data_IF_402725029906
#
_entry.id   IF_402725029906
#
_cell.length_a   1.000
_cell.length_b   1.000
_cell.length_c   1.000
_cell.angle_alpha   90.00
_cell.angle_beta   90.00
_cell.angle_gamma   90.00
#
_symmetry.space_group_name_H-M   'P 1'
#
loop_
_entity.id
_entity.type
_entity.pdbx_description
1 polymer ?
#
# COMPACT_ATOMS: atom_id res chain seq x y z
N UNK A 1 21.35 -14.73 -14.49
CA UNK A 1 21.34 -16.31 -14.50
C UNK A 1 21.14 -16.58 -13.35
N UNK A 2 20.15 -16.78 -12.45
CA UNK A 2 20.07 -17.04 -11.11
C UNK A 2 19.74 -18.50 -11.03
N UNK A 3 20.27 -18.98 -9.65
CA UNK A 3 20.21 -20.85 -8.88
C UNK A 3 19.37 -21.20 -8.91
N UNK A 4 18.40 -21.23 -9.90
CA UNK A 4 16.89 -22.07 -9.61
C UNK A 4 17.16 -22.85 -10.99
N UNK A 5 18.32 -23.07 -11.75
CA UNK A 5 18.26 -23.95 -12.40
C UNK A 5 19.45 -25.27 -11.95
N UNK A 6 18.93 -25.76 -10.69
CA UNK A 6 20.48 -26.58 -10.27
C UNK A 6 19.23 -28.08 -9.36
N UNK A 7 17.91 -27.29 -9.03
CA UNK A 7 17.35 -28.43 -8.48
C UNK A 7 16.25 -29.09 -9.09
N UNK A 8 16.15 -28.80 -10.56
CA UNK A 8 15.14 -29.85 -10.40
C UNK A 8 15.21 -30.66 -12.42
N UNK A 9 16.37 -31.17 -11.94
CA UNK A 9 17.18 -32.46 -12.79
C UNK A 9 16.97 -33.78 -12.11
N UNK A 10 16.69 -34.24 -11.00
CA UNK A 10 16.77 -34.65 -9.98
C UNK A 10 15.05 -35.59 -10.18
N UNK A 11 14.64 -36.01 -10.79
CA UNK A 11 13.58 -37.14 -11.13
C UNK A 11 14.13 -38.18 -11.42
N UNK A 12 14.91 -38.88 -9.99
CA UNK A 12 15.49 -40.36 -9.83
C UNK A 12 14.66 -40.89 -10.92
N UNK A 13 15.25 -41.84 -11.96
CA UNK A 13 15.47 -43.05 -11.86
C UNK A 13 14.96 -43.84 -10.80
N UNK A 14 13.85 -44.45 -11.16
CA UNK A 14 13.31 -45.81 -10.18
C UNK A 14 13.34 -46.72 -11.05
N UNK A 15 14.17 -47.34 -11.81
CA UNK A 15 14.55 -48.39 -12.63
C UNK A 15 13.85 -49.79 -11.54
N UNK A 16 12.52 -50.04 -12.20
CA UNK A 16 12.38 -51.70 -11.86
C UNK A 16 12.41 -52.52 -13.20
N UNK A 17 13.27 -53.39 -12.76
CA UNK A 17 14.00 -54.45 -13.62
C UNK A 17 12.65 -54.90 -14.73
N UNK A 18 13.06 -54.39 -15.83
CA UNK A 18 11.45 -54.84 -16.75
C UNK A 18 10.72 -53.54 -17.88
N UNK A 19 11.39 -52.83 -17.93
CA UNK A 19 10.21 -51.56 -19.00
C UNK A 19 11.46 -50.46 -19.50
N UNK A 20 12.42 -50.97 -20.49
CA UNK A 20 12.43 -49.93 -21.46
C UNK A 20 11.63 -49.09 -21.80
N UNK A 21 11.53 -47.46 -21.14
CA UNK A 21 11.21 -46.73 -21.66
C UNK A 21 11.93 -45.74 -21.94
N UNK A 22 11.88 -45.66 -23.42
CA UNK A 22 12.90 -44.24 -24.30
C UNK A 22 11.77 -43.56 -23.88
N UNK A 23 11.44 -42.06 -23.42
CA UNK A 23 10.47 -41.26 -23.75
C UNK A 23 10.91 -41.10 -24.88
N UNK A 24 9.31 -40.86 -26.08
CA UNK A 24 9.14 -40.14 -27.68
C UNK A 24 9.22 -38.61 -27.13
N UNK A 25 10.44 -38.04 -28.03
CA UNK A 25 10.57 -36.60 -28.36
C UNK A 25 8.65 -35.89 -28.79
N UNK A 26 8.32 -36.75 -28.47
CA UNK A 26 6.86 -35.84 -28.63
C UNK A 26 6.20 -35.53 -27.14
N UNK A 27 6.43 -36.33 -26.21
CA UNK A 27 5.86 -36.29 -24.58
C UNK A 27 7.42 -35.09 -24.33
N UNK A 28 8.76 -34.92 -24.64
CA UNK A 28 9.04 -34.40 -23.81
C UNK A 28 8.69 -32.62 -24.42
N UNK A 29 8.23 -32.32 -25.69
CA UNK A 29 8.24 -31.01 -26.67
C UNK A 29 7.13 -30.49 -25.58
N UNK A 30 5.61 -31.67 -25.65
CA UNK A 30 4.31 -31.47 -24.91
C UNK A 30 4.66 -30.88 -23.98
N UNK A 31 5.47 -31.55 -22.62
CA UNK A 31 5.99 -31.30 -21.11
C UNK A 31 6.48 -29.68 -21.23
N UNK A 32 7.70 -29.48 -22.15
CA UNK A 32 8.20 -27.83 -22.71
C UNK A 32 7.00 -27.15 -22.83
N UNK A 33 6.04 -27.89 -23.51
CA UNK A 33 5.08 -26.54 -23.90
C UNK A 33 4.17 -26.03 -22.76
N UNK A 34 3.90 -26.58 -21.78
CA UNK A 34 2.89 -26.85 -20.65
C UNK A 34 3.83 -26.39 -19.47
N UNK A 35 5.03 -26.19 -19.28
CA UNK A 35 6.48 -25.58 -18.94
C UNK A 35 6.13 -24.13 -19.44
N UNK A 36 6.36 -24.04 -20.68
CA UNK A 36 6.30 -22.52 -21.03
C UNK A 36 4.86 -21.77 -20.88
N UNK A 37 3.71 -22.90 -20.88
CA UNK A 37 2.30 -22.27 -20.15
C UNK A 37 2.43 -21.64 -19.10
N UNK A 38 2.98 -22.28 -17.68
CA UNK A 38 3.10 -22.38 -16.55
C UNK A 38 3.82 -21.50 -16.26
N UNK A 39 5.17 -21.14 -16.79
CA UNK A 39 5.96 -19.95 -16.66
C UNK A 39 4.99 -18.91 -17.16
N UNK A 40 4.33 -18.80 -18.02
CA UNK A 40 3.44 -17.62 -18.81
C UNK A 40 1.99 -17.07 -17.66
N UNK A 41 1.55 -18.22 -17.48
CA UNK A 41 0.68 -18.14 -16.20
C UNK A 41 1.14 -17.72 -14.95
N UNK A 42 2.68 -17.82 -14.68
CA UNK A 42 3.25 -17.43 -13.35
C UNK A 42 3.25 -16.14 -13.45
N UNK A 43 4.03 -15.58 -14.69
CA UNK A 43 4.52 -14.14 -14.90
C UNK A 43 3.20 -13.60 -14.95
N UNK A 44 1.79 -13.77 -15.56
CA UNK A 44 0.74 -12.86 -15.38
C UNK A 44 0.14 -12.77 -13.95
N UNK A 45 0.42 -13.73 -13.19
CA UNK A 45 0.12 -13.14 -11.88
C UNK A 45 0.71 -12.51 -10.91
N UNK A 46 1.93 -12.13 -11.20
CA UNK A 46 2.83 -11.45 -10.36
C UNK A 46 2.90 -9.91 -11.60
N UNK A 47 2.04 -9.07 -11.99
CA UNK A 47 1.81 -7.98 -12.64
C UNK A 47 1.63 -7.06 -11.71
N UNK A 48 3.01 -6.17 -11.52
CA UNK A 48 2.28 -4.52 -10.75
C UNK A 48 1.04 -4.01 -10.49
N UNK A 49 0.89 -4.31 -9.37
CA UNK A 49 -0.89 -3.40 -9.21
C UNK A 49 -0.33 -1.97 -8.86
N UNK A 50 -0.69 -0.53 -9.46
CA UNK A 50 -0.84 0.69 -8.91
C UNK A 50 -1.70 0.98 -8.62
N UNK A 51 -2.01 1.59 -7.52
CA UNK A 51 -3.01 2.04 -7.37
C UNK A 51 -3.26 4.11 -7.12
N UNK A 52 -3.59 4.29 -8.39
CA UNK A 52 -3.72 5.82 -8.07
C UNK A 52 -4.36 6.49 -7.42
N UNK A 53 -3.51 7.34 -6.54
CA UNK A 53 -4.01 8.50 -5.57
C UNK A 53 -4.28 9.90 -6.54
N UNK A 54 -5.20 10.41 -6.70
CA UNK A 54 -5.19 11.90 -7.10
C UNK A 54 -5.17 12.83 -6.02
N UNK A 55 -4.34 14.24 -6.01
CA UNK A 55 -4.43 15.21 -5.42
C UNK A 55 -2.95 15.12 -4.22
N UNK A 56 -2.65 14.02 -4.59
CA UNK A 56 -1.03 13.59 -3.63
C UNK A 56 -0.14 13.89 -4.21
N UNK A 57 0.92 14.41 -3.93
CA UNK A 57 1.94 14.52 -4.75
C UNK A 57 2.99 13.43 -3.18
N UNK A 58 3.83 12.56 -3.64
CA UNK A 58 4.67 11.97 -3.23
C UNK A 58 6.20 12.94 -2.84
N UNK A 59 6.58 13.62 -2.40
CA UNK A 59 7.58 14.24 -2.00
C UNK A 59 9.27 13.14 -1.67
N UNK A 60 9.93 13.77 -2.74
CA UNK A 60 11.48 12.69 -2.17
C UNK A 60 11.45 11.79 -2.66
N UNK A 61 12.62 11.02 -2.33
CA UNK A 61 12.85 9.65 -2.63
C UNK A 61 13.47 9.35 -4.29
N UNK A 62 12.78 10.66 -5.09
CA UNK A 62 12.89 10.57 -6.19
C UNK A 62 14.52 9.90 -7.20
N UNK A 63 14.31 8.80 -7.93
CA UNK A 63 15.39 7.81 -8.45
C UNK A 63 15.42 8.22 -10.26
N UNK A 64 14.39 8.53 -10.71
CA UNK A 64 14.30 9.22 -12.12
C UNK A 64 13.22 9.61 -12.66
N UNK A 65 13.35 10.64 -13.38
CA UNK A 65 11.99 10.70 -14.11
C UNK A 65 11.88 10.73 -15.59
N UNK A 66 10.39 9.71 -16.48
CA UNK A 66 10.32 9.66 -17.72
C UNK A 66 9.18 10.31 -17.96
N UNK A 67 8.90 10.22 -19.29
CA UNK A 67 7.61 11.42 -20.08
C UNK A 67 6.74 9.93 -20.10
N UNK A 68 5.39 10.91 -20.09
CA UNK A 68 4.36 9.45 -20.48
C UNK A 68 3.24 10.13 -19.45
N UNK A 69 2.27 9.44 -19.62
CA UNK A 69 0.59 9.52 -18.72
C UNK A 69 0.56 8.55 -17.71
N UNK A 70 -0.38 9.01 -16.42
CA UNK A 70 -0.28 8.61 -15.48
C UNK A 70 -0.04 6.96 -15.50
N UNK A 71 -1.00 6.31 -16.25
CA UNK A 71 -1.22 4.91 -16.71
C UNK A 71 -0.04 4.15 -16.80
N UNK A 72 0.80 4.86 -17.56
CA UNK A 72 2.93 4.56 -17.93
C UNK A 72 3.69 4.44 -17.18
N UNK A 73 3.08 4.98 -16.25
CA UNK A 73 4.12 5.21 -14.87
C UNK A 73 4.31 4.01 -14.10
N UNK A 74 2.90 3.36 -13.91
CA UNK A 74 2.90 1.84 -13.30
C UNK A 74 3.96 0.76 -14.00
N UNK A 75 3.85 0.85 -15.69
CA UNK A 75 5.56 0.18 -15.85
C UNK A 75 6.46 0.24 -15.76
N UNK A 76 6.62 1.63 -16.18
CA UNK A 76 8.11 2.39 -15.89
C UNK A 76 8.54 2.15 -14.53
N UNK A 77 7.54 2.27 -13.47
CA UNK A 77 8.18 2.08 -12.05
C UNK A 77 8.82 1.18 -11.74
N UNK A 78 8.01 -0.55 -12.24
CA UNK A 78 8.25 -1.73 -12.22
C UNK A 78 8.87 -2.26 -12.86
N UNK A 79 9.98 -1.40 -13.81
CA UNK A 79 11.10 -1.84 -14.50
C UNK A 79 12.19 -1.12 -14.48
N UNK A 80 11.54 0.30 -13.18
CA UNK A 80 13.02 0.17 -12.76
C UNK A 80 13.50 -0.10 -11.14
N UNK A 81 14.73 -0.46 -11.31
CA UNK A 81 15.70 -1.11 -10.10
C UNK A 81 15.24 -0.14 -8.88
N UNK A 82 14.70 -0.57 -8.03
CA UNK A 82 14.17 -0.04 -6.37
C UNK A 82 13.25 0.85 -6.80
N UNK A 83 12.22 0.81 -7.71
CA UNK A 83 11.77 1.73 -7.73
C UNK A 83 10.51 1.51 -6.83
N UNK A 84 9.52 1.93 -6.08
CA UNK A 84 8.41 1.67 -5.40
C UNK A 84 7.10 2.01 -5.22
N UNK A 85 7.33 3.27 -6.32
CA UNK A 85 5.99 4.33 -5.68
C UNK A 85 6.44 5.15 -7.10
N UNK A 86 5.50 5.98 -7.67
CA UNK A 86 5.74 7.28 -8.62
C UNK A 86 4.81 8.50 -7.98
N UNK A 87 4.99 9.74 -8.67
CA UNK A 87 4.15 10.87 -8.67
C UNK A 87 4.15 11.03 -10.08
N UNK A 88 2.84 11.59 -10.72
CA UNK A 88 2.86 11.79 -12.20
C UNK A 88 2.11 13.60 -12.05
N UNK A 89 2.64 14.19 -12.86
CA UNK A 89 2.31 15.58 -12.74
C UNK A 89 2.46 15.68 -14.53
N UNK A 90 1.29 17.12 -14.97
CA UNK A 90 1.29 17.57 -16.30
C UNK A 90 2.46 18.23 -16.45
N UNK A 91 3.96 18.06 -15.96
CA UNK A 91 5.43 18.95 -16.37
C UNK A 91 5.90 17.80 -17.56
N UNK A 92 6.10 19.33 -18.53
CA UNK A 92 6.78 18.82 -19.82
C UNK A 92 5.59 18.00 -20.56
N UNK A 93 4.20 18.14 -20.47
CA UNK A 93 3.17 17.34 -21.66
C UNK A 93 3.00 16.21 -20.20
N UNK A 94 3.65 15.45 -19.43
CA UNK A 94 3.53 14.44 -18.48
C UNK A 94 4.46 13.79 -18.19
N UNK A 95 5.00 13.70 -16.74
CA UNK A 95 5.83 13.46 -16.50
C UNK A 95 5.60 12.88 -15.39
N UNK A 96 6.38 11.59 -15.21
CA UNK A 96 6.71 10.17 -14.18
C UNK A 96 7.78 10.39 -13.13
N UNK A 97 7.70 11.22 -12.06
CA UNK A 97 8.70 10.65 -11.10
C UNK A 97 8.64 9.34 -10.07
N UNK A 98 9.92 8.92 -10.52
CA UNK A 98 9.80 7.20 -10.27
C UNK A 98 10.47 7.59 -9.16
N UNK A 99 10.32 7.29 -8.07
CA UNK A 99 10.91 6.89 -6.61
C UNK A 99 10.87 5.35 -6.23
N UNK A 100 12.37 5.27 -4.86
CA UNK A 100 12.09 4.51 -4.62
C UNK A 100 11.21 4.00 -3.24
N UNK A 101 10.53 4.97 -2.65
CA UNK A 101 9.49 4.86 -2.18
C UNK A 101 8.31 6.08 -1.66
N UNK A 102 7.42 6.06 -1.00
CA UNK A 102 6.33 7.21 -1.20
C UNK A 102 6.51 8.50 -0.67
N UNK A 103 7.64 8.65 0.06
CA UNK A 103 8.12 10.00 1.21
C UNK A 103 7.43 10.61 1.60
N UNK A 104 6.94 11.38 2.21
CA UNK A 104 6.67 12.51 2.75
C UNK A 104 5.20 12.76 1.52
N UNK A 105 3.96 13.16 2.05
CA UNK A 105 2.73 13.34 0.64
C UNK A 105 2.48 14.96 1.24
N UNK A 106 2.65 15.53 0.08
CA UNK A 106 1.83 17.06 0.15
C UNK A 106 0.62 16.84 -0.56
N UNK A 107 -0.48 17.61 -0.03
CA UNK A 107 -1.49 17.67 -0.63
C UNK A 107 -1.52 18.55 -2.09
N UNK A 108 -1.61 18.13 -3.12
CA UNK A 108 -1.29 18.77 -4.70
C UNK A 108 -2.08 18.46 -5.75
N UNK A 109 -3.31 19.15 -5.99
CA UNK A 109 -4.57 18.78 -6.73
C UNK A 109 -4.45 18.15 -8.10
N UNK A 110 -2.98 18.64 -8.34
CA UNK A 110 -2.72 18.67 -9.69
C UNK A 110 -1.50 17.29 -9.87
N UNK A 111 -0.82 16.43 -8.65
CA UNK A 111 -0.41 15.37 -8.78
C UNK A 111 -1.10 14.04 -8.45
N UNK A 112 -0.60 13.19 -8.98
CA UNK A 112 -1.32 11.94 -9.14
C UNK A 112 -0.09 10.83 -8.76
N UNK A 113 -0.36 10.25 -7.56
CA UNK A 113 0.90 8.97 -6.83
C UNK A 113 0.07 7.98 -6.95
N UNK A 114 0.70 7.03 -6.91
CA UNK A 114 1.01 5.33 -6.70
C UNK A 114 2.48 5.01 -5.97
N UNK A 115 2.05 3.83 -5.23
CA UNK A 115 2.85 2.79 -4.86
C UNK A 115 2.92 1.62 -5.54
N UNK A 116 3.92 0.97 -5.72
CA UNK A 116 3.86 -0.13 -6.45
C UNK A 116 3.48 -1.38 -5.34
N UNK A 117 2.35 -2.14 -5.63
CA UNK A 117 2.21 -3.19 -4.69
C UNK A 117 2.38 -4.69 -5.10
N UNK A 118 3.56 -5.50 -4.59
CA UNK A 118 4.03 -6.90 -5.39
C UNK A 118 2.99 -7.82 -4.31
N UNK A 119 2.83 -8.17 -5.27
CA UNK A 119 1.54 -9.33 -5.00
C UNK A 119 0.49 -8.99 -5.15
N UNK A 120 -0.75 -9.65 -5.54
CA UNK A 120 -2.10 -8.95 -6.14
C UNK A 120 -2.63 -8.89 -4.81
N UNK A 121 -2.72 -7.13 -4.72
CA UNK A 121 -3.87 -6.87 -3.62
C UNK A 121 -4.95 -7.39 -4.02
N UNK A 122 -5.81 -8.00 -2.98
CA UNK A 122 -7.21 -8.27 -3.11
C UNK A 122 -8.23 -7.35 -2.95
N UNK A 123 -7.85 -6.35 -4.10
CA UNK A 123 -8.64 -5.37 -4.20
C UNK A 123 -9.22 -5.31 -5.89
N UNK A 124 -10.70 -4.68 -5.95
CA UNK A 124 -11.51 -5.01 -6.85
C UNK A 124 -12.28 -6.59 -7.29
N UNK A 125 -11.73 -7.23 -6.16
CA UNK A 125 -12.25 -8.42 -6.21
C UNK A 125 -13.94 -8.70 -6.03
N UNK A 126 -14.00 -8.94 -6.86
CA UNK A 126 -15.80 -9.06 -6.98
C UNK A 126 -16.32 -10.23 -6.13
N UNK A 127 -17.16 -10.08 -5.00
CA UNK A 127 -17.82 -10.98 -4.02
C UNK A 127 -19.12 -11.02 -4.86
N UNK A 128 -19.69 -12.06 -5.17
CA UNK A 128 -20.80 -12.22 -5.85
C UNK A 128 -22.14 -12.38 -4.81
N UNK A 129 -22.92 -11.74 -5.32
CA UNK A 129 -24.36 -11.71 -3.68
C UNK A 129 -24.28 -11.24 -2.49
N UNK A 130 -23.20 -10.39 -2.74
CA UNK A 130 -23.28 -9.39 -1.36
C UNK A 130 -23.15 -8.22 -1.53
N UNK A 131 -23.91 -7.71 -0.98
CA UNK A 131 -24.11 -5.96 -1.05
C UNK A 131 -23.50 -5.73 0.87
N UNK A 132 -22.61 -4.33 0.21
CA UNK A 132 -21.90 -3.70 1.29
C UNK A 132 -22.91 -2.59 1.83
N UNK A 133 -24.23 -3.07 2.99
CA UNK A 133 -24.66 -1.81 3.25
C UNK A 133 -23.97 -0.90 4.08
N UNK A 134 -24.89 0.21 3.56
CA UNK A 134 -24.33 1.75 4.36
C UNK A 134 -23.32 2.39 3.60
N UNK A 135 -22.79 3.63 3.90
CA UNK A 135 -21.50 4.32 3.73
C UNK A 135 -21.78 4.67 2.18
N UNK A 136 -22.95 4.87 1.57
CA UNK A 136 -22.84 5.18 0.37
C UNK A 136 -22.65 6.63 -0.11
N UNK A 137 -22.06 6.92 -0.97
CA UNK A 137 -21.53 8.59 -1.66
C UNK A 137 -22.47 9.05 -2.54
N UNK A 138 -22.29 8.09 -3.37
CA UNK A 138 -23.45 8.09 -4.48
C UNK A 138 -23.43 7.07 -5.46
N UNK A 139 -24.33 6.79 -6.49
CA UNK A 139 -24.88 6.35 -7.92
C UNK A 139 -24.30 6.79 -8.58
N UNK A 140 -23.51 5.84 -9.05
CA UNK A 140 -22.96 6.06 -10.50
C UNK A 140 -23.86 5.46 -11.83
N UNK A 141 -23.65 5.34 -12.44
CA UNK A 141 -24.23 4.38 -13.70
C UNK A 141 -23.20 3.76 -14.61
N UNK A 142 -23.20 2.74 -14.23
CA UNK A 142 -22.42 1.30 -14.86
C UNK A 142 -23.02 0.01 -15.38
N UNK A 143 -22.67 -0.12 -16.69
CA UNK A 143 -23.65 -1.34 -17.23
C UNK A 143 -23.00 -2.87 -16.75
N UNK A 144 -21.87 -2.43 -16.37
CA UNK A 144 -21.03 -3.67 -15.49
C UNK A 144 -20.27 -3.89 -13.95
N UNK A 145 -20.25 -4.65 -13.22
CA UNK A 145 -19.65 -4.79 -12.02
C UNK A 145 -17.78 -4.46 -11.90
N UNK A 146 -17.32 -4.62 -13.16
CA UNK A 146 -15.89 -4.14 -13.21
C UNK A 146 -15.76 -2.99 -13.21
N UNK A 147 -16.49 -2.26 -13.92
CA UNK A 147 -16.05 -0.93 -14.19
C UNK A 147 -16.31 0.14 -12.84
N UNK A 148 -16.72 -0.72 -11.79
CA UNK A 148 -17.00 0.36 -10.78
C UNK A 148 -15.74 0.28 -9.85
N UNK A 149 -14.94 -0.28 -9.90
CA UNK A 149 -13.78 -0.14 -9.72
C UNK A 149 -12.79 0.89 -10.30
N UNK A 150 -13.15 0.96 -11.46
CA UNK A 150 -12.33 2.41 -11.91
C UNK A 150 -13.50 3.60 -11.54
N UNK A 151 -14.49 3.66 -11.30
CA UNK A 151 -15.59 4.26 -10.92
C UNK A 151 -15.21 5.14 -9.48
N UNK A 152 -15.10 4.27 -8.74
CA UNK A 152 -14.92 4.13 -6.81
C UNK A 152 -13.51 5.05 -6.83
N UNK A 153 -12.19 4.23 -7.86
CA UNK A 153 -10.74 4.76 -7.95
C UNK A 153 -10.65 6.28 -8.11
N UNK A 154 -11.96 6.51 -9.16
CA UNK A 154 -11.85 8.32 -9.68
C UNK A 154 -12.35 9.24 -8.85
N UNK A 155 -13.51 8.64 -7.65
CA UNK A 155 -14.60 8.72 -6.89
C UNK A 155 -13.80 9.32 -5.96
N UNK A 156 -13.93 10.80 -5.55
CA UNK A 156 -13.01 11.25 -3.92
C UNK A 156 -14.42 10.82 -3.00
N UNK A 157 -13.19 9.99 -2.12
CA UNK A 157 -13.87 9.09 -0.86
C UNK A 157 -14.23 7.88 -1.30
N UNK A 158 -14.56 7.47 -2.34
CA UNK A 158 -14.80 5.89 -2.41
C UNK A 158 -13.78 5.18 -2.08
N UNK A 159 -13.88 4.10 -1.37
CA UNK A 159 -13.19 3.02 -0.43
C UNK A 159 -13.51 1.26 -1.05
N UNK A 160 -15.06 1.19 -0.95
CA UNK A 160 -15.80 0.03 -1.80
C UNK A 160 -16.74 0.87 -2.66
N UNK A 161 -17.49 -0.25 -3.22
CA UNK A 161 -18.21 -0.31 -3.77
C UNK A 161 -19.76 -1.14 -4.05
N UNK A 162 -20.82 -1.18 -3.84
CA UNK A 162 -21.61 -2.37 -4.40
C UNK A 162 -21.91 -2.23 -5.83
N UNK A 163 -22.24 -3.26 -6.71
CA UNK A 163 -23.11 -2.95 -8.45
C UNK A 163 -24.34 -3.96 -8.00
N UNK A 164 -25.51 -3.17 -8.86
CA UNK A 164 -26.47 -4.02 -9.29
C UNK A 164 -26.70 -3.88 -10.23
N UNK A 165 -28.01 -4.56 -11.04
CA UNK A 165 -28.77 -4.56 -12.27
C UNK A 165 -29.68 -3.09 -12.12
N UNK A 166 -29.54 -2.90 -10.75
CA UNK A 166 -30.89 -1.39 -11.29
C UNK A 166 -30.46 -0.06 -12.04
N UNK A 167 -31.37 0.03 -12.93
CA UNK A 167 -31.89 1.07 -13.76
C UNK A 167 -31.06 0.79 -14.88
N UNK A 168 -30.41 -0.56 -15.52
CA UNK A 168 -29.35 -1.26 -16.34
C UNK A 168 -28.23 -1.01 -16.05
N UNK A 169 -27.68 -1.34 -14.83
CA UNK A 169 -26.00 -0.96 -14.24
C UNK A 169 -26.05 0.17 -13.14
N UNK A 170 -25.81 0.10 -12.14
CA UNK A 170 -25.48 0.83 -11.01
C UNK A 170 -24.42 0.83 -9.97
N UNK A 171 -23.08 1.69 -10.03
CA UNK A 171 -22.50 1.59 -8.87
C UNK A 171 -22.55 2.17 -7.91
N UNK A 172 -22.79 1.73 -6.37
CA UNK A 172 -23.25 2.38 -5.33
C UNK A 172 -21.73 2.81 -5.01
N UNK A 173 -21.17 3.96 -4.91
CA UNK A 173 -19.62 4.18 -4.35
C UNK A 173 -19.96 4.21 -2.82
N UNK A 174 -19.10 3.81 -2.57
CA UNK A 174 -18.96 3.30 -0.72
C UNK A 174 -17.52 4.37 0.06
N UNK A 175 -17.87 5.13 0.86
CA UNK A 175 -16.68 5.66 2.08
C UNK A 175 -15.83 4.80 2.67
N UNK A 176 -16.55 3.21 2.78
CA UNK A 176 -15.67 2.34 3.12
C UNK A 176 -16.72 0.75 2.98
N UNK A 177 -15.91 -0.40 3.36
CA UNK A 177 -17.02 -1.27 3.32
C UNK A 177 -17.89 -1.30 4.46
N UNK A 178 -19.15 -1.58 4.03
CA UNK A 178 -20.29 -2.11 5.07
C UNK A 178 -20.16 -2.93 5.80
N UNK A 179 -20.92 -3.68 6.44
CA UNK A 179 -21.73 -5.02 6.73
C UNK A 179 -22.05 -5.85 5.21
N UNK A 180 -21.34 -6.52 5.25
CA UNK A 180 -21.78 -7.88 4.38
C UNK A 180 -23.16 -8.32 4.77
N UNK A 181 -23.80 -8.21 3.81
CA UNK A 181 -25.36 -8.58 3.47
C UNK A 181 -25.81 -9.54 2.42
N UNK A 182 -25.73 -11.02 2.40
CA UNK A 182 -26.14 -11.66 1.21
C UNK A 182 -27.61 -11.09 0.38
N UNK A 183 -27.64 -10.88 -0.93
CA UNK A 183 -28.02 -10.47 -1.57
C UNK A 183 -27.87 -10.92 -3.16
N UNK A 184 -28.70 -11.46 -3.98
CA UNK A 184 -28.58 -12.30 -4.93
C UNK A 184 -28.46 -10.99 -6.47
N UNK A 185 -27.78 -10.96 -6.79
CA UNK A 185 -27.61 -10.10 -7.98
C UNK A 185 -26.27 -9.08 -7.86
N UNK A 186 -26.00 -8.44 -6.36
CA UNK A 186 -25.73 -7.65 -6.13
C UNK A 186 -23.83 -7.84 -6.13
N UNK A 187 -23.23 -7.40 -6.26
CA UNK A 187 -21.13 -7.32 -6.64
C UNK A 187 -20.62 -6.45 -6.29
N UNK A 188 -20.00 -6.47 -5.09
CA UNK A 188 -19.54 -5.86 -4.13
C UNK A 188 -17.48 -5.99 -4.40
N UNK A 189 -17.20 -5.14 -4.20
CA UNK A 189 -15.34 -4.85 -4.16
C UNK A 189 -14.93 -3.87 -3.11
N UNK A 190 -13.92 -4.19 -2.44
CA UNK A 190 -13.02 -3.21 -2.16
C UNK A 190 -12.11 -2.45 -2.63
N UNK A 191 -12.15 -1.10 -2.93
CA UNK A 191 -11.01 -0.46 -3.79
C UNK A 191 -9.87 -0.27 -4.11
N UNK A 192 -9.63 -0.12 -2.68
CA UNK A 192 -8.06 -0.14 -2.01
C UNK A 192 -7.89 -1.14 -1.01
N UNK A 193 -6.48 -1.75 -0.48
CA UNK A 193 -6.32 -2.49 0.57
C UNK A 193 -6.54 -2.15 2.10
N UNK A 194 -7.53 -3.53 2.00
CA UNK A 194 -8.01 -3.36 3.82
C UNK A 194 -6.25 -3.35 4.58
N UNK A 195 -6.21 -2.15 5.03
CA UNK A 195 -5.37 -1.99 6.59
C UNK A 195 -6.42 -2.93 7.46
N UNK A 196 -5.69 -3.63 7.75
CA UNK A 196 -6.64 -4.63 8.89
C UNK A 196 -6.94 -4.31 10.35
N UNK A 197 -7.68 -3.15 10.72
CA UNK A 197 -8.06 -3.03 11.59
C UNK A 197 -9.42 -2.04 10.84
N UNK A 198 -9.93 -1.65 11.85
CA UNK A 198 -11.71 -1.37 11.16
C UNK A 198 -11.63 -0.26 11.66
N UNK A 199 -11.99 0.84 11.27
CA UNK A 199 -12.66 2.33 11.10
C UNK A 199 -12.19 2.89 12.92
N UNK A 200 -11.18 3.16 13.73
CA UNK A 200 -11.40 3.46 15.01
C UNK A 200 -11.78 4.66 15.22
N UNK A 201 -12.25 5.47 15.30
CA UNK A 201 -12.27 6.40 15.85
C UNK A 201 -12.30 6.71 17.26
N UNK A 202 -11.35 5.78 18.10
CA UNK A 202 -11.09 5.51 19.59
C UNK A 202 -10.25 6.86 19.59
N UNK A 203 -10.61 7.87 20.77
CA UNK A 203 -9.95 8.99 21.10
C UNK A 203 -9.27 8.46 22.06
N UNK A 204 -7.65 9.28 21.59
CA UNK A 204 -6.76 9.19 22.80
C UNK A 204 -6.40 10.38 23.47
N UNK A 205 -6.55 10.93 24.78
CA UNK A 205 -5.98 11.85 25.00
C UNK A 205 -4.68 11.86 25.35
N UNK A 206 -4.34 13.19 25.56
CA UNK A 206 -2.97 13.47 25.71
C UNK A 206 -2.07 12.85 25.33
N UNK A 207 -2.52 12.49 24.04
CA UNK A 207 -1.64 11.91 23.17
C UNK A 207 -2.03 12.69 21.40
N UNK A 208 -0.24 12.71 21.10
CA UNK A 208 0.14 13.24 19.47
C UNK A 208 0.47 11.79 18.76
N UNK A 209 -0.11 12.42 17.52
CA UNK A 209 0.80 10.89 16.45
C UNK A 209 2.00 12.52 16.38
N UNK A 210 2.53 11.63 15.96
CA UNK A 210 3.74 13.16 15.12
C UNK A 210 3.73 12.83 13.90
N UNK A 211 4.08 14.27 12.86
CA UNK A 211 4.15 14.20 11.84
C UNK A 211 3.47 13.82 10.90
N UNK A 212 3.40 13.37 9.68
CA UNK A 212 2.79 13.14 8.65
C UNK A 212 0.95 13.83 8.27
N UNK A 213 1.67 15.00 8.54
CA UNK A 213 0.46 15.82 8.34
C UNK A 213 -0.09 16.43 7.05
N UNK A 214 -0.84 16.11 6.37
CA UNK A 214 -1.45 16.47 4.98
C UNK A 214 -2.17 17.87 4.96
N UNK A 215 -2.67 18.48 6.32
CA UNK A 215 -3.00 19.56 6.77
C UNK A 215 -3.80 20.03 7.97
N UNK A 216 -5.03 20.43 8.10
CA UNK A 216 -5.43 20.90 9.23
C UNK A 216 -6.68 21.73 8.83
N UNK A 217 -8.12 21.31 9.34
CA UNK A 217 -9.13 21.46 9.66
C UNK A 217 -9.49 22.33 11.46
N UNK A 218 -10.69 23.14 11.09
CA UNK A 218 -11.20 23.51 12.48
C UNK A 218 -12.42 22.69 12.52
N UNK A 219 -12.16 21.85 14.41
CA UNK A 219 -13.17 21.33 14.87
C UNK A 219 -13.61 21.89 16.26
N UNK A 220 -14.56 22.09 16.88
CA UNK A 220 -14.72 22.43 18.11
C UNK A 220 -14.63 21.30 18.99
N UNK A 221 -14.49 20.28 18.53
CA UNK A 221 -14.40 18.79 19.32
C UNK A 221 -13.34 17.93 18.46
N UNK A 222 -12.80 17.31 19.23
CA UNK A 222 -11.72 15.82 18.47
C UNK A 222 -12.43 14.73 18.12
N UNK A 223 -13.80 14.83 18.29
CA UNK A 223 -14.82 13.84 17.73
C UNK A 223 -15.03 14.24 16.22
N UNK A 224 -15.07 15.63 15.46
CA UNK A 224 -15.54 16.36 14.13
C UNK A 224 -14.80 16.34 13.76
N UNK A 225 -13.26 15.88 13.98
CA UNK A 225 -11.92 15.18 13.64
C UNK A 225 -12.26 14.53 12.61
N UNK A 226 -12.38 13.46 13.19
CA UNK A 226 -12.87 11.83 12.72
C UNK A 226 -13.71 11.84 11.84
N UNK A 227 -15.05 13.24 11.79
CA UNK A 227 -15.90 12.87 10.60
C UNK A 227 -14.66 13.67 9.47
N UNK A 228 -13.96 14.81 10.05
CA UNK A 228 -13.72 15.56 8.42
C UNK A 228 -12.34 14.52 7.95
N UNK A 229 -11.60 13.95 8.60
CA UNK A 229 -10.54 12.90 8.19
C UNK A 229 -11.16 11.74 7.37
N UNK A 230 -13.03 11.10 7.89
CA UNK A 230 -13.14 10.07 7.30
C UNK A 230 -13.22 11.02 5.66
N UNK A 231 -13.91 12.01 5.53
CA UNK A 231 -14.19 12.84 4.16
C UNK A 231 -13.09 13.31 3.56
N UNK A 232 -11.52 13.89 4.32
CA UNK A 232 -11.05 14.17 3.57
C UNK A 232 -9.91 13.16 2.98
N UNK A 233 -9.77 13.38 2.13
CA UNK A 233 -8.71 12.22 1.12
C UNK A 233 -7.49 12.02 1.75
N UNK A 234 -7.11 10.70 1.24
CA UNK A 234 -5.39 10.29 2.06
C UNK A 234 -5.68 10.62 3.56
N UNK A 235 -6.36 11.01 4.20
CA UNK A 235 -6.30 11.02 5.66
C UNK A 235 -6.64 9.54 6.14
N UNK A 236 -5.89 9.24 7.69
CA UNK A 236 -6.10 8.09 8.03
C UNK A 236 -5.69 8.26 9.42
N UNK A 237 -5.35 9.05 9.87
CA UNK A 237 -5.05 9.71 11.25
C UNK A 237 -5.51 11.29 11.87
N UNK A 238 -5.82 11.42 12.96
CA UNK A 238 -5.62 13.24 13.67
C UNK A 238 -5.05 13.45 14.88
N UNK A 239 -4.60 14.32 14.83
CA UNK A 239 -4.26 14.98 16.21
C UNK A 239 -5.01 16.14 16.42
N UNK A 240 -5.90 16.16 17.49
CA UNK A 240 -6.84 17.50 17.64
C UNK A 240 -6.07 18.30 18.77
N UNK A 241 -6.39 19.27 18.77
CA UNK A 241 -5.64 20.62 19.77
C UNK A 241 -6.73 21.44 20.05
N UNK A 242 -6.65 22.46 21.06
CA UNK A 242 -7.62 23.58 21.58
C UNK A 242 -7.07 24.65 20.80
N UNK A 243 -5.99 24.62 19.85
CA UNK A 243 -5.87 25.93 18.81
C UNK A 243 -6.60 26.18 18.21
N UNK A 244 -6.97 27.40 18.11
CA UNK A 244 -8.00 28.47 17.46
C UNK A 244 -9.45 28.29 17.83
N UNK A 245 -9.64 27.36 19.26
CA UNK A 245 -11.16 27.46 19.79
C UNK A 245 -10.82 25.55 19.39
N UNK A 246 -10.15 25.26 18.49
CA UNK A 246 -10.05 23.67 18.03
C UNK A 246 -9.44 23.18 16.64
N UNK A 247 -8.68 22.89 16.61
CA UNK A 247 -7.88 22.82 15.47
C UNK A 247 -7.74 21.22 15.30
N UNK A 248 -7.68 20.06 14.41
CA UNK A 248 -7.66 19.07 13.42
C UNK A 248 -6.33 18.95 12.34
N UNK A 249 -5.49 18.52 13.03
CA UNK A 249 -3.93 18.07 12.59
C UNK A 249 -4.38 16.94 11.40
N UNK A 250 -4.76 16.82 10.30
CA UNK A 250 -5.03 15.68 9.76
C UNK A 250 -3.56 14.83 9.13
N UNK A 251 -3.71 14.20 9.03
CA UNK A 251 -2.35 12.77 8.68
C UNK A 251 -2.38 11.87 7.74
N UNK A 252 -2.24 11.47 6.95
CA UNK A 252 -1.79 10.41 5.81
C UNK A 252 -1.93 9.00 6.85
N UNK A 253 -1.08 8.92 8.08
CA UNK A 253 -0.69 7.97 8.36
C UNK A 253 -0.75 8.13 9.86
N UNK A 254 -1.08 6.69 10.98
CA UNK A 254 -0.56 6.98 12.49
C UNK A 254 0.92 6.94 12.35
N UNK A 255 1.58 8.29 12.86
CA UNK A 255 2.89 8.14 12.92
C UNK A 255 3.08 7.83 14.10
N UNK A 256 4.51 8.28 14.64
CA UNK A 256 4.53 7.96 16.46
C UNK A 256 3.81 8.85 17.17
N UNK A 257 3.81 7.94 18.61
CA UNK A 257 3.01 7.91 19.02
C UNK A 257 3.78 8.94 20.74
N UNK A 258 3.54 9.82 20.81
CA UNK A 258 3.87 10.29 22.17
C UNK A 258 2.84 11.13 23.02
N UNK A 259 3.16 10.92 24.53
CA UNK A 259 2.41 11.73 25.24
C UNK A 259 2.49 12.82 25.20
N UNK A 260 1.20 13.80 25.25
CA UNK A 260 1.34 15.31 25.40
C UNK A 260 0.19 15.53 26.03
N UNK A 261 -0.01 16.26 26.29
CA UNK A 261 -1.10 17.36 27.01
C UNK A 261 -1.61 17.82 26.52
N UNK A 262 -2.83 17.73 26.66
CA UNK A 262 -3.78 18.71 26.03
C UNK A 262 -4.08 18.55 24.64
N UNK A 263 -3.33 17.63 23.32
CA UNK A 263 -3.67 16.99 22.71
C UNK A 263 -4.28 15.31 22.59
N UNK A 264 -5.44 15.35 21.70
CA UNK A 264 -6.57 13.94 21.27
C UNK A 264 -6.33 13.75 19.94
N UNK A 265 -5.98 12.53 19.83
CA UNK A 265 -5.73 11.66 18.91
C UNK A 265 -6.33 10.34 18.32
N UNK A 266 -6.76 10.34 16.90
CA UNK A 266 -7.27 9.03 16.51
C UNK A 266 -6.97 8.86 14.98
N UNK A 267 -6.99 7.04 15.51
CA UNK A 267 -6.63 6.38 13.68
C UNK A 267 -8.02 6.10 12.91
N UNK A 268 -8.28 6.96 12.63
CA UNK A 268 -9.36 6.63 11.49
C UNK A 268 -9.71 5.23 10.45
N UNK A 269 -8.26 5.17 9.85
CA UNK A 269 -8.14 4.33 9.10
C UNK A 269 -6.62 3.67 9.42
N UNK A 270 -6.59 2.20 9.53
CA UNK A 270 -5.31 1.06 9.70
C UNK A 270 -4.14 2.09 8.54
N UNK A 271 -3.16 2.06 8.94
CA UNK A 271 -1.50 2.43 7.57
C UNK A 271 -1.97 1.83 6.93
N UNK A 272 -1.24 2.03 5.54
CA UNK A 272 -1.28 1.16 4.35
C UNK A 272 0.00 0.45 4.51
N UNK A 273 -0.36 -0.60 3.74
CA UNK A 273 0.68 -1.68 3.69
C UNK A 273 2.50 -0.69 3.52
N UNK A 274 3.76 -1.17 3.71
CA UNK A 274 4.73 0.20 3.82
C UNK A 274 5.33 -0.02 2.68
N UNK A 275 6.02 1.09 2.33
CA UNK A 275 6.83 1.68 1.37
C UNK A 275 8.28 1.50 1.58
N UNK A 276 8.69 1.04 2.86
CA UNK A 276 10.03 0.39 3.13
C UNK A 276 9.49 -0.82 2.85
N UNK A 277 9.94 -2.33 1.97
CA UNK A 277 9.79 -3.44 2.13
C UNK A 277 10.52 -3.68 2.95
N UNK A 278 10.02 -4.51 3.95
CA UNK A 278 10.89 -5.07 5.47
C UNK A 278 11.17 -6.54 5.40
N UNK A 279 12.59 -6.73 5.26
CA UNK A 279 13.48 -7.47 5.17
C UNK A 279 13.59 -8.13 6.69
N UNK A 280 12.53 -9.36 6.64
CA UNK A 280 12.12 -9.50 7.83
C UNK A 280 13.46 -10.97 8.36
N UNK A 281 13.83 -10.96 9.69
CA UNK A 281 14.93 -11.42 10.24
C UNK A 281 16.69 -11.21 9.47
N UNK A 282 16.07 -10.05 8.92
CA UNK A 282 17.63 -9.24 8.78
C UNK A 282 17.97 -8.03 9.19
N UNK A 283 19.29 -8.37 9.67
CA UNK A 283 19.99 -6.94 10.36
C UNK A 283 20.73 -6.14 9.51
N UNK A 284 21.41 -4.97 9.12
CA UNK A 284 21.72 -3.97 8.54
C UNK A 284 22.84 -4.28 9.51
N UNK A 285 24.01 -4.07 9.18
CA UNK A 285 25.28 -4.16 10.25
C UNK A 285 25.99 -2.95 10.48
N UNK A 286 26.46 -1.99 10.80
CA UNK A 286 27.00 -0.68 10.85
C UNK A 286 26.11 0.33 10.18
N UNK A 287 26.94 1.44 10.47
CA UNK A 287 26.05 2.71 9.26
C UNK A 287 25.29 3.19 10.62
N UNK A 288 25.02 3.00 11.97
CA UNK A 288 23.64 3.55 12.92
C UNK A 288 24.61 5.19 13.16
N UNK A 289 23.60 5.63 12.89
CA UNK A 289 23.88 7.38 12.84
C UNK A 289 22.62 7.77 14.03
N UNK A 290 22.03 7.10 14.44
CA UNK A 290 21.05 7.01 15.78
C UNK A 290 20.07 6.22 15.91
N UNK A 291 19.13 6.19 17.08
CA UNK A 291 18.33 5.23 16.87
C UNK A 291 16.53 5.89 17.35
N UNK A 292 15.73 5.69 17.07
CA UNK A 292 14.44 5.75 18.06
C UNK A 292 13.12 4.93 18.52
N UNK A 293 12.93 5.31 19.63
CA UNK A 293 11.64 4.44 19.64
C UNK A 293 10.50 4.16 18.59
N UNK A 294 10.21 2.97 18.36
CA UNK A 294 8.79 2.35 17.77
C UNK A 294 8.37 1.65 17.85
N UNK A 295 7.27 0.83 18.44
CA UNK A 295 6.20 -0.16 18.75
C UNK A 295 6.14 -0.75 17.60
N UNK A 296 6.07 -0.11 16.53
CA UNK A 296 5.84 -0.56 14.71
C UNK A 296 7.22 -0.44 13.56
N UNK A 297 7.79 -1.62 13.46
CA UNK A 297 8.94 -1.62 12.73
C UNK A 297 8.43 -0.74 11.74
N UNK A 298 7.47 -0.97 10.96
CA UNK A 298 7.07 0.41 9.83
C UNK A 298 7.10 1.57 10.08
N UNK A 299 6.84 2.25 10.69
CA UNK A 299 7.03 3.47 11.58
C UNK A 299 8.77 3.99 11.47
N UNK A 300 9.51 2.71 11.39
CA UNK A 300 10.91 3.34 11.72
C UNK A 300 10.91 3.98 9.90
N UNK A 301 10.28 4.00 8.97
CA UNK A 301 10.30 4.04 7.52
C UNK A 301 10.39 5.61 7.64
N UNK A 302 8.99 6.63 8.70
CA UNK A 302 8.81 7.60 8.49
C UNK A 302 10.00 8.53 9.52
N UNK A 303 10.54 7.84 10.55
CA UNK A 303 11.60 8.00 11.34
C UNK A 303 12.95 8.56 10.47
N UNK A 304 12.75 7.61 9.65
CA UNK A 304 14.41 7.73 8.75
C UNK A 304 14.15 8.72 7.52
N UNK A 305 12.87 8.80 7.19
CA UNK A 305 12.73 9.80 6.32
C UNK A 305 13.07 11.10 6.97
N UNK A 306 12.45 11.13 8.56
CA UNK A 306 12.49 12.99 9.21
C UNK A 306 14.40 12.77 9.11
N UNK A 307 15.00 11.75 9.54
CA UNK A 307 16.35 12.13 10.19
C UNK A 307 17.18 12.56 8.88
N UNK A 308 17.74 13.55 8.52
CA UNK A 308 19.07 13.98 7.46
C UNK A 308 20.40 13.01 7.74
N UNK A 309 20.38 12.25 6.66
CA UNK A 309 21.60 11.86 6.69
C UNK A 309 21.15 10.16 6.36
N UNK A 310 20.04 10.02 7.27
CA UNK A 310 19.60 8.29 7.09
C UNK A 310 19.08 7.74 5.69
N UNK A 311 18.79 6.53 5.41
CA UNK A 311 19.19 5.69 4.09
C UNK A 311 18.48 4.72 4.12
N UNK A 312 18.51 4.00 5.57
CA UNK A 312 18.34 2.36 5.78
C UNK A 312 17.89 2.36 7.28
N UNK A 313 16.99 1.49 8.02
CA UNK A 313 17.10 1.17 9.28
C UNK A 313 17.07 -0.47 9.59
N UNK A 314 17.23 -0.61 10.58
CA UNK A 314 16.81 -1.89 11.26
C UNK A 314 15.87 -2.02 12.31
N UNK A 315 15.33 -2.74 12.56
CA UNK A 315 13.92 -2.49 13.71
C UNK A 315 14.20 -3.42 14.22
N UNK A 316 14.14 -3.57 15.97
CA UNK A 316 14.38 -4.80 16.79
C UNK A 316 13.11 -4.34 17.75
N UNK A 317 12.78 -5.40 18.85
CA UNK A 317 11.82 -5.29 20.20
C UNK A 317 12.79 -4.84 21.06
N UNK A 318 13.61 -3.85 21.10
CA UNK A 318 14.43 -3.60 22.17
C UNK A 318 13.30 -2.14 22.68
N UNK A 319 13.26 -2.15 24.06
CA UNK A 319 12.73 -1.49 24.77
C UNK A 319 11.33 -1.20 24.19
N UNK A 320 10.63 -2.43 23.87
CA UNK A 320 9.54 -2.53 23.56
C UNK A 320 9.10 -1.97 21.72
N UNK A 321 10.15 -1.72 21.15
CA UNK A 321 10.49 -1.36 19.22
C UNK A 321 11.11 -0.19 19.60
N UNK A 322 12.34 -0.42 19.08
CA UNK A 322 13.74 0.53 18.82
C UNK A 322 13.61 0.21 17.32
N UNK A 323 13.85 1.87 16.37
CA UNK A 323 15.00 1.96 14.92
C UNK A 323 15.80 2.27 15.30
N UNK A 324 16.95 1.18 14.62
CA UNK A 324 18.28 1.33 14.52
C UNK A 324 18.60 2.25 13.17
N UNK A 325 18.40 3.66 13.01
CA UNK A 325 18.66 4.47 12.30
C UNK A 325 20.03 4.25 11.26
N UNK A 326 20.15 4.70 9.93
CA UNK A 326 21.68 4.29 9.50
C UNK A 326 21.81 5.52 7.91
N UNK A 327 22.98 5.41 7.80
CA UNK A 327 23.40 6.42 6.75
C UNK A 327 23.50 5.46 5.21
N UNK A 328 23.51 4.05 5.70
CA UNK A 328 23.68 3.24 4.09
C UNK A 328 22.93 1.85 4.77
N UNK A 329 22.03 0.88 3.80
CA UNK A 329 22.51 -0.17 3.87
C UNK A 329 23.66 -0.73 3.95
N UNK A 330 24.35 -1.70 5.18
CA UNK A 330 25.82 -1.99 5.63
C UNK A 330 25.60 -3.73 5.33
N UNK A 331 26.27 -4.42 5.45
CA UNK A 331 26.33 -5.88 5.07
C UNK A 331 25.19 -6.47 5.68
N UNK A 332 24.87 -7.51 5.75
CA UNK A 332 23.14 -8.18 6.32
C UNK A 332 23.77 -9.30 6.78
N UNK A 333 23.17 -9.20 8.50
CA UNK A 333 23.09 -10.92 8.95
C UNK A 333 21.73 -11.48 8.83
N UNK A 334 21.46 -12.33 9.11
CA UNK A 334 20.21 -13.27 9.56
C UNK A 334 20.17 -13.23 10.95
N UNK A 335 19.44 -12.13 11.71
CA UNK A 335 18.76 -12.16 13.23
C UNK A 335 17.50 -11.81 13.47
N UNK A 336 16.48 -13.45 13.76
CA UNK A 336 15.49 -13.63 13.98
C UNK A 336 14.52 -12.28 15.05
N UNK A 337 13.59 -11.89 14.67
CA UNK A 337 12.96 -10.99 15.48
C UNK A 337 13.43 -9.02 14.70
N UNK A 338 14.40 -9.00 14.36
CA UNK A 338 14.56 -7.87 13.59
C UNK A 338 14.28 -7.54 12.07
N UNK A 339 13.89 -6.50 11.94
CA UNK A 339 12.87 -6.34 10.32
C UNK A 339 14.10 -4.99 10.03
N UNK A 340 14.31 -4.90 8.90
CA UNK A 340 15.33 -3.98 8.16
C UNK A 340 15.05 -3.53 6.98
N UNK A 341 14.98 -1.81 6.53
CA UNK A 341 14.56 -2.08 5.18
C UNK A 341 15.63 -0.19 5.04
N UNK A 342 15.40 -0.40 3.48
CA UNK A 342 16.20 0.99 2.61
C UNK A 342 15.55 1.78 2.51
N UNK A 343 15.64 2.97 2.51
CA UNK A 343 14.58 4.23 2.31
C UNK A 343 14.23 4.67 1.24
#
# INVERSE_FOLDING_TARGET
MSKVLLILLLVVWIAHPGVSATPSLRSVADVQRRLAKMEFMAAMMLQPACVIENGFDYVGNDLKNVGGTVEFCCGQCYTTPGCKAFSWSNHNGGTCWLKSGRGQIVVNPNVKSALMLFGQPLVCQLQQDIDYVDNDLARISATKAEDCCGICRGYLGCRAYSWSDFMGGSCWLKSKKGQEVYKAGVRSAEAYPTGSGGQTCTLQADTDYVGNDIGNAYSPTPDGCCQICKNMNGCRAFSWTGLNGGTCWLKNLKGNVISKAGVTSAQVYGNPPPTCTLENDIDYVNFDIGNAPSADPILCCSICKERSGCKAFSWSNHEGGTCWLKSAKGATITKPGVKSAVV
#
